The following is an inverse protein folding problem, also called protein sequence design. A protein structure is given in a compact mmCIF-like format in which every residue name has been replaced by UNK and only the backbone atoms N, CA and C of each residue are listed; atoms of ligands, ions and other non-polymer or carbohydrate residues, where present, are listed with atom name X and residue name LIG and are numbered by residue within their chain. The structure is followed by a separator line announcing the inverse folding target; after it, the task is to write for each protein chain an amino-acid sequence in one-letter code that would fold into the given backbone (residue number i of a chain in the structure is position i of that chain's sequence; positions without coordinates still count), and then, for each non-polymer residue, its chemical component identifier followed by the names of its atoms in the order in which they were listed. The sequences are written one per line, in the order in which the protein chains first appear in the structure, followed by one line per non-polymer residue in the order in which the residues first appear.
data_IF_469972685199
#
_entry.id   IF_469972685199
#
_cell.length_a   1.000
_cell.length_b   1.000
_cell.length_c   1.000
_cell.angle_alpha   90.00
_cell.angle_beta   90.00
_cell.angle_gamma   90.00
#
_symmetry.space_group_name_H-M   'P 1'
#
loop_
_entity.id
_entity.type
_entity.pdbx_description
1 polymer ?
#
# COMPACT_ATOMS: atom_id res chain seq x y z
N UNK A 1 9.04 -29.67 1.10
CA UNK A 1 8.22 -29.45 0.04
C UNK A 1 8.78 -28.90 -1.03
N UNK A 2 7.75 -29.12 -2.31
CA UNK A 2 8.59 -28.86 -3.44
C UNK A 2 7.47 -27.65 -3.95
N UNK A 3 8.29 -26.66 -4.20
CA UNK A 3 7.61 -24.98 -5.05
C UNK A 3 7.61 -25.35 -6.57
N UNK A 4 6.91 -25.33 -7.24
CA UNK A 4 6.91 -25.19 -8.43
C UNK A 4 6.06 -23.83 -9.17
N UNK A 5 6.99 -23.13 -9.50
CA UNK A 5 6.86 -21.49 -10.25
C UNK A 5 6.81 -21.63 -11.93
N UNK A 6 5.54 -21.61 -12.34
CA UNK A 6 5.41 -21.20 -13.81
C UNK A 6 5.16 -19.74 -13.82
N UNK A 7 6.18 -19.60 -14.65
CA UNK A 7 6.08 -18.14 -15.56
C UNK A 7 5.42 -18.22 -16.86
N UNK A 8 4.55 -18.24 -17.58
CA UNK A 8 4.48 -17.84 -19.07
C UNK A 8 4.39 -16.29 -19.24
N UNK A 9 5.06 -16.28 -20.84
CA UNK A 9 5.46 -15.46 -20.79
C UNK A 9 6.57 -14.18 -20.09
N UNK A 10 7.44 -14.41 -19.91
CA UNK A 10 8.38 -14.15 -18.96
C UNK A 10 8.55 -12.48 -19.38
N UNK A 11 8.69 -12.25 -20.48
CA UNK A 11 8.35 -10.66 -21.12
C UNK A 11 7.61 -9.82 -20.56
N UNK A 12 6.21 -10.36 -20.64
CA UNK A 12 5.37 -9.68 -20.29
C UNK A 12 5.07 -9.68 -18.60
N UNK A 13 5.65 -10.63 -18.26
CA UNK A 13 5.68 -10.39 -16.42
C UNK A 13 6.32 -9.43 -15.87
N UNK A 14 7.73 -9.17 -16.46
CA UNK A 14 8.80 -8.33 -16.30
C UNK A 14 8.37 -6.94 -16.60
N UNK A 15 7.54 -6.95 -18.14
CA UNK A 15 7.12 -5.37 -17.83
C UNK A 15 5.95 -4.70 -17.53
N UNK A 16 5.32 -5.31 -16.75
CA UNK A 16 4.15 -5.13 -15.74
C UNK A 16 4.99 -5.26 -14.63
N UNK A 17 6.17 -5.73 -14.16
CA UNK A 17 6.79 -5.91 -12.51
C UNK A 17 8.33 -5.76 -12.49
N UNK A 18 8.68 -4.43 -13.25
CA UNK A 18 10.07 -3.97 -13.96
C UNK A 18 11.01 -4.46 -12.18
N UNK A 19 10.55 -3.55 -10.93
CA UNK A 19 11.06 -4.03 -10.39
C UNK A 19 11.36 -5.00 -9.10
N UNK A 20 11.17 -6.44 -9.62
CA UNK A 20 10.89 -7.33 -9.25
C UNK A 20 12.11 -8.12 -10.36
N UNK A 21 12.73 -7.54 -10.74
CA UNK A 21 13.68 -8.64 -11.82
C UNK A 21 14.63 -9.02 -11.34
N UNK A 22 15.49 -8.00 -10.57
CA UNK A 22 16.67 -8.63 -9.80
C UNK A 22 16.05 -9.50 -8.93
N UNK A 23 15.31 -9.58 -7.79
CA UNK A 23 14.70 -10.14 -7.23
C UNK A 23 14.48 -11.59 -7.70
N UNK A 24 13.97 -11.52 -8.65
CA UNK A 24 13.35 -12.55 -9.80
C UNK A 24 14.76 -13.48 -10.18
N UNK A 25 15.62 -12.41 -10.39
CA UNK A 25 16.95 -13.22 -11.23
C UNK A 25 17.80 -13.96 -9.66
N UNK A 26 18.03 -13.71 -8.34
CA UNK A 26 18.39 -14.24 -7.62
C UNK A 26 17.36 -15.55 -7.38
N UNK A 27 16.44 -15.49 -6.76
CA UNK A 27 15.21 -16.49 -6.53
C UNK A 27 15.46 -18.00 -7.75
N UNK A 28 15.31 -17.30 -8.81
CA UNK A 28 15.52 -18.23 -9.91
C UNK A 28 17.43 -18.95 -9.65
N UNK A 29 18.59 -18.38 -9.56
CA UNK A 29 19.75 -18.73 -8.35
C UNK A 29 19.60 -19.85 -7.79
N UNK A 30 18.62 -19.19 -6.41
CA UNK A 30 19.35 -19.62 -5.27
C UNK A 30 18.15 -20.15 -4.69
N UNK A 31 17.10 -20.22 -5.47
CA UNK A 31 15.71 -21.44 -5.13
C UNK A 31 15.98 -22.79 -5.21
N UNK A 32 16.16 -23.44 -5.75
CA UNK A 32 16.97 -24.90 -5.59
C UNK A 32 17.07 -25.33 -4.27
N UNK A 33 17.92 -24.49 -3.82
CA UNK A 33 18.54 -24.56 -2.52
C UNK A 33 17.58 -24.88 -1.34
N UNK A 34 16.58 -24.29 -1.90
CA UNK A 34 15.17 -24.36 -1.28
C UNK A 34 13.62 -24.88 -1.07
N UNK A 35 14.43 -26.08 -2.77
CA UNK A 35 12.74 -26.59 -3.15
C UNK A 35 12.45 -26.02 -3.91
N UNK A 36 12.71 -24.52 -4.58
CA UNK A 36 11.90 -24.02 -5.55
C UNK A 36 12.49 -24.09 -7.09
N UNK A 37 11.92 -24.73 -7.88
CA UNK A 37 11.68 -24.65 -9.54
C UNK A 37 11.18 -24.20 -10.23
N UNK A 38 11.75 -23.26 -11.40
CA UNK A 38 11.33 -22.68 -12.04
C UNK A 38 10.87 -23.25 -13.17
N UNK A 39 9.70 -22.82 -13.83
CA UNK A 39 9.30 -23.21 -15.34
C UNK A 39 8.96 -22.33 -16.11
N UNK A 40 9.75 -21.55 -16.90
CA UNK A 40 9.82 -20.15 -17.50
C UNK A 40 9.38 -20.62 -19.20
N UNK A 41 8.38 -19.27 -19.69
CA UNK A 41 8.32 -19.77 -21.04
C UNK A 41 8.22 -18.35 -21.64
N UNK A 42 8.91 -17.99 -23.27
CA UNK A 42 8.94 -17.04 -23.96
C UNK A 42 8.32 -16.89 -25.12
N UNK A 43 8.39 -16.05 -25.52
CA UNK A 43 7.30 -16.39 -27.28
C UNK A 43 8.20 -15.59 -27.91
N UNK A 44 9.38 -14.49 -27.22
CA UNK A 44 10.19 -13.30 -27.97
C UNK A 44 11.77 -13.74 -28.09
N UNK A 45 12.53 -14.68 -28.88
CA UNK A 45 14.09 -14.64 -28.90
C UNK A 45 14.41 -13.40 -28.17
N UNK A 46 15.92 -13.97 -27.34
CA UNK A 46 16.10 -12.97 -26.56
C UNK A 46 15.31 -11.92 -25.35
N UNK A 47 14.22 -12.27 -25.19
CA UNK A 47 13.67 -11.70 -24.00
C UNK A 47 13.97 -12.06 -22.79
N UNK A 48 14.58 -13.40 -22.63
CA UNK A 48 15.45 -12.97 -21.20
C UNK A 48 16.84 -12.49 -21.86
N UNK A 49 17.32 -11.78 -20.61
CA UNK A 49 19.07 -12.01 -20.67
C UNK A 49 19.78 -12.87 -20.27
N UNK A 50 21.21 -12.67 -20.86
CA UNK A 50 21.95 -13.81 -20.98
C UNK A 50 22.18 -14.22 -19.60
N UNK A 51 22.13 -13.59 -18.40
CA UNK A 51 22.73 -13.69 -16.95
C UNK A 51 21.74 -14.58 -16.65
N UNK A 52 20.17 -14.50 -16.88
CA UNK A 52 18.97 -15.53 -16.59
C UNK A 52 18.63 -16.51 -17.30
N UNK A 53 19.29 -16.69 -18.62
CA UNK A 53 19.19 -17.65 -19.49
C UNK A 53 20.34 -18.67 -19.03
N UNK A 54 21.28 -18.11 -18.55
CA UNK A 54 22.44 -19.16 -17.91
C UNK A 54 21.91 -19.98 -17.04
N UNK A 55 21.28 -19.59 -16.16
CA UNK A 55 20.64 -20.37 -14.90
C UNK A 55 19.60 -21.20 -15.07
N UNK A 56 19.16 -21.53 -15.96
CA UNK A 56 18.76 -22.70 -16.85
C UNK A 56 19.26 -23.67 -17.76
N UNK A 57 19.81 -24.82 -16.61
CA UNK A 57 20.32 -26.08 -17.79
C UNK A 57 19.25 -26.89 -18.56
N UNK A 58 18.08 -26.97 -18.19
CA UNK A 58 17.03 -27.57 -19.39
C UNK A 58 16.09 -26.65 -19.83
N UNK A 59 16.55 -26.52 -21.62
CA UNK A 59 15.97 -25.59 -22.30
C UNK A 59 15.30 -26.39 -23.46
N UNK A 60 14.47 -25.90 -23.65
CA UNK A 60 13.10 -26.94 -24.49
C UNK A 60 12.55 -25.34 -26.20
N UNK A 61 12.93 -25.93 -27.01
CA UNK A 61 13.21 -24.79 -28.19
C UNK A 61 11.56 -25.14 -29.29
N UNK A 62 10.51 -24.83 -29.33
CA UNK A 62 9.74 -25.45 -30.49
C UNK A 62 9.93 -24.41 -31.68
N UNK A 63 9.39 -24.78 -32.23
CA UNK A 63 9.60 -24.21 -33.99
C UNK A 63 10.35 -22.88 -34.15
N UNK A 64 11.14 -22.81 -34.47
CA UNK A 64 11.83 -21.53 -34.99
C UNK A 64 11.58 -21.31 -35.98
N UNK A 65 11.66 -19.72 -36.85
CA UNK A 65 11.51 -19.48 -38.33
C UNK A 65 12.77 -19.63 -38.87
N UNK A 66 14.20 -19.54 -38.26
CA UNK A 66 15.52 -19.39 -38.76
C UNK A 66 16.35 -20.30 -37.10
N UNK A 67 17.29 -21.42 -38.41
CA UNK A 67 17.99 -21.95 -37.43
C UNK A 67 19.05 -21.24 -36.48
N UNK A 68 19.43 -20.27 -36.54
CA UNK A 68 19.93 -19.39 -35.83
C UNK A 68 19.63 -19.18 -34.70
N UNK A 69 18.07 -19.45 -34.15
CA UNK A 69 17.79 -18.95 -33.22
C UNK A 69 17.72 -20.33 -32.27
N UNK A 70 17.78 -21.33 -32.64
CA UNK A 70 18.37 -22.70 -31.96
C UNK A 70 19.55 -22.74 -31.28
N UNK A 71 20.96 -21.83 -31.93
CA UNK A 71 22.28 -22.00 -31.90
C UNK A 71 22.07 -20.80 -30.53
N UNK A 72 20.78 -19.72 -30.63
CA UNK A 72 21.08 -18.21 -29.20
C UNK A 72 20.59 -18.62 -28.00
N UNK A 73 19.77 -19.98 -28.20
CA UNK A 73 18.57 -20.42 -26.84
C UNK A 73 19.69 -21.39 -26.47
N UNK A 74 19.98 -22.67 -27.07
CA UNK A 74 20.39 -23.70 -26.93
C UNK A 74 21.53 -23.68 -27.02
N UNK A 75 22.55 -23.16 -27.90
CA UNK A 75 23.92 -22.95 -27.90
C UNK A 75 24.43 -24.42 -29.01
N UNK A 76 23.62 -24.89 -29.99
CA UNK A 76 23.46 -25.65 -31.04
C UNK A 76 24.52 -25.74 -31.93
N UNK A 77 25.31 -26.69 -32.60
CA UNK A 77 26.06 -26.84 -33.52
C UNK A 77 24.80 -25.93 -34.70
N UNK A 78 26.36 -25.79 -35.82
CA UNK A 78 25.69 -25.04 -37.00
C UNK A 78 24.73 -26.16 -37.43
N UNK A 79 23.25 -25.14 -38.36
CA UNK A 79 22.77 -25.85 -38.88
C UNK A 79 21.98 -27.16 -38.39
N UNK A 80 22.00 -27.41 -36.79
CA UNK A 80 21.29 -28.28 -36.14
C UNK A 80 19.68 -27.94 -35.97
N UNK A 81 18.63 -28.08 -36.29
CA UNK A 81 16.86 -27.38 -36.27
C UNK A 81 16.47 -28.75 -36.41
N UNK A 82 15.40 -28.81 -35.52
CA UNK A 82 14.38 -30.51 -35.94
C UNK A 82 13.80 -30.04 -37.27
N UNK A 83 12.70 -31.02 -37.52
CA UNK A 83 11.89 -31.40 -38.77
C UNK A 83 11.13 -30.35 -38.68
N UNK A 84 10.36 -30.21 -39.84
CA UNK A 84 9.22 -28.98 -39.66
C UNK A 84 7.84 -29.72 -39.57
N UNK A 85 7.67 -30.20 -38.15
CA UNK A 85 6.27 -30.39 -38.21
C UNK A 85 5.72 -29.76 -36.89
N UNK A 86 4.26 -29.43 -37.31
CA UNK A 86 3.60 -29.20 -35.88
C UNK A 86 3.82 -29.50 -34.76
N UNK A 87 4.69 -28.95 -33.52
CA UNK A 87 5.15 -29.51 -31.86
C UNK A 87 6.16 -30.13 -32.32
N UNK A 88 6.85 -30.33 -33.15
CA UNK A 88 8.33 -30.76 -32.91
C UNK A 88 9.08 -29.25 -32.07
N UNK A 89 10.36 -30.01 -31.60
CA UNK A 89 11.25 -29.29 -30.63
C UNK A 89 12.55 -29.97 -30.96
N UNK A 90 13.45 -28.87 -30.33
CA UNK A 90 14.87 -29.04 -29.76
C UNK A 90 14.55 -29.34 -28.22
N UNK A 91 15.36 -29.91 -27.40
CA UNK A 91 15.68 -29.99 -26.08
C UNK A 91 17.29 -30.17 -25.95
N UNK A 92 17.75 -28.68 -25.00
CA UNK A 92 19.22 -29.62 -24.13
C UNK A 92 19.13 -30.20 -22.90
N UNK A 93 19.19 -31.26 -22.50
CA UNK A 93 18.90 -31.89 -21.55
C UNK A 93 20.35 -32.69 -20.89
N UNK A 94 20.56 -32.26 -19.80
CA UNK A 94 22.27 -33.15 -19.27
C UNK A 94 23.63 -32.42 -20.48
N UNK A 95 23.43 -31.84 -21.25
CA UNK A 95 24.64 -31.38 -22.15
C UNK A 95 23.86 -32.11 -23.50
N UNK A 96 22.88 -32.88 -23.67
CA UNK A 96 22.66 -33.41 -25.16
C UNK A 96 21.53 -33.17 -25.69
N UNK A 97 21.43 -32.87 -27.01
CA UNK A 97 20.30 -32.67 -28.20
C UNK A 97 19.17 -33.25 -28.28
N UNK A 98 18.29 -33.20 -27.58
CA UNK A 98 17.23 -34.15 -28.20
C UNK A 98 16.10 -33.68 -29.02
N UNK A 99 15.97 -34.07 -30.24
CA UNK A 99 14.59 -33.70 -31.31
C UNK A 99 13.74 -34.55 -30.60
N UNK A 100 12.36 -33.75 -30.41
CA UNK A 100 11.64 -34.24 -29.67
C UNK A 100 9.95 -33.86 -30.29
N UNK A 101 8.45 -34.44 -30.18
CA UNK A 101 7.41 -34.23 -30.46
C UNK A 101 6.41 -33.83 -29.42
N UNK A 102 5.76 -32.69 -29.25
CA UNK A 102 5.01 -32.89 -28.54
C UNK A 102 3.70 -33.03 -27.87
N UNK A 103 3.57 -34.05 -26.96
CA UNK A 103 1.89 -34.68 -26.48
C UNK A 103 0.78 -33.74 -27.13
N UNK A 104 0.09 -34.13 -27.47
CA UNK A 104 -1.21 -33.93 -27.93
C UNK A 104 -2.40 -34.27 -26.98
N UNK A 105 -2.89 -33.61 -26.15
CA UNK A 105 -3.75 -34.01 -25.11
C UNK A 105 -5.17 -34.17 -25.41
N UNK A 106 -5.62 -32.95 -26.08
CA UNK A 106 -6.85 -33.24 -26.47
C UNK A 106 -7.30 -32.66 -27.49
N UNK A 107 -8.63 -32.38 -28.84
CA UNK A 107 -8.72 -31.25 -29.83
C UNK A 107 -8.43 -29.73 -29.10
N UNK A 108 -8.18 -28.94 -29.98
CA UNK A 108 -7.78 -27.91 -28.98
C UNK A 108 -9.27 -27.10 -28.65
N UNK A 109 -10.15 -27.14 -29.22
CA UNK A 109 -11.49 -26.48 -28.70
C UNK A 109 -12.14 -27.09 -27.66
N UNK A 110 -11.55 -28.52 -26.93
CA UNK A 110 -11.78 -29.21 -26.04
C UNK A 110 -10.86 -28.53 -24.77
N UNK A 111 -9.75 -28.36 -24.88
CA UNK A 111 -8.85 -27.83 -23.91
C UNK A 111 -9.52 -27.03 -23.19
N UNK A 112 -10.28 -26.33 -22.86
CA UNK A 112 -10.80 -25.29 -21.49
C UNK A 112 -11.74 -26.31 -20.85
N UNK A 113 -12.32 -27.39 -21.62
CA UNK A 113 -13.10 -28.36 -21.10
C UNK A 113 -12.45 -28.99 -20.47
N UNK A 114 -11.46 -29.42 -20.64
CA UNK A 114 -10.40 -30.72 -20.03
C UNK A 114 -10.06 -30.10 -18.77
N UNK A 115 -9.75 -28.56 -19.05
CA UNK A 115 -9.22 -27.99 -17.59
C UNK A 115 -10.00 -27.59 -16.85
N UNK A 116 -11.67 -27.50 -16.90
CA UNK A 116 -12.33 -27.10 -16.28
C UNK A 116 -12.45 -28.51 -15.65
N UNK A 117 -13.08 -29.55 -16.00
CA UNK A 117 -12.87 -30.53 -15.58
C UNK A 117 -11.80 -31.85 -14.77
N UNK A 118 -11.06 -31.60 -14.84
CA UNK A 118 -9.53 -31.44 -14.59
C UNK A 118 -9.14 -30.81 -12.92
N UNK A 119 -9.51 -30.08 -12.88
CA UNK A 119 -9.57 -28.81 -12.11
C UNK A 119 -10.71 -29.23 -10.77
N UNK A 120 -11.80 -29.78 -11.54
CA UNK A 120 -12.99 -29.69 -10.56
C UNK A 120 -12.59 -31.80 -9.57
N UNK A 121 -11.85 -32.15 -10.86
CA UNK A 121 -11.17 -33.68 -10.20
C UNK A 121 -10.25 -33.75 -9.12
N UNK A 122 -9.55 -32.96 -9.37
CA UNK A 122 -7.97 -32.48 -8.85
C UNK A 122 -8.86 -31.77 -7.25
N UNK A 123 -9.52 -31.09 -7.39
CA UNK A 123 -10.28 -30.43 -6.00
C UNK A 123 -10.92 -31.17 -5.05
N UNK A 124 -11.67 -32.24 -6.04
CA UNK A 124 -12.19 -32.97 -5.15
C UNK A 124 -11.29 -34.25 -4.48
N UNK A 125 -9.95 -34.41 -4.96
CA UNK A 125 -8.77 -35.85 -4.67
C UNK A 125 -8.06 -34.97 -3.76
N UNK A 126 -8.03 -33.74 -3.66
CA UNK A 126 -6.76 -33.02 -2.80
C UNK A 126 -7.79 -32.12 -1.79
N UNK A 127 -7.66 -32.40 -0.88
CA UNK A 127 -8.34 -31.91 0.47
C UNK A 127 -7.49 -30.99 0.88
N UNK A 128 -6.46 -30.51 0.68
CA UNK A 128 -5.31 -29.28 1.12
C UNK A 128 -5.39 -28.58 -0.22
N UNK A 129 -6.01 -27.33 0.19
CA UNK A 129 -5.37 -26.15 -0.85
C UNK A 129 -4.22 -25.57 -0.85
N UNK A 130 -4.16 -25.10 -1.46
CA UNK A 130 -2.91 -23.89 -1.66
C UNK A 130 -3.63 -22.42 -0.81
N UNK A 131 -2.74 -21.66 -0.64
CA UNK A 131 -2.85 -20.43 0.01
C UNK A 131 -3.49 -19.85 -1.07
N UNK A 132 -4.57 -18.71 -0.69
CA UNK A 132 -5.29 -18.21 -1.85
C UNK A 132 -4.12 -17.21 -1.50
N UNK A 133 -4.14 -16.39 -3.08
CA UNK A 133 -3.25 -15.21 -2.97
C UNK A 133 -3.81 -14.09 -2.55
N UNK A 134 -3.01 -13.24 -1.71
CA UNK A 134 -3.69 -11.98 -0.86
C UNK A 134 -4.08 -10.81 -1.99
N UNK A 135 -5.18 -10.79 -1.92
CA UNK A 135 -5.86 -9.72 -3.01
C UNK A 135 -6.65 -8.57 -2.11
N UNK A 136 -6.05 -7.76 -2.50
CA UNK A 136 -6.07 -6.28 -2.06
C UNK A 136 -7.95 -6.16 -1.69
N UNK A 137 -8.68 -5.73 -0.60
CA UNK A 137 -9.92 -5.91 -0.47
C UNK A 137 -10.63 -4.34 -2.05
N UNK A 138 -11.43 -4.83 -2.40
CA UNK A 138 -12.04 -3.31 -2.87
C UNK A 138 -12.24 -2.21 -2.13
N UNK A 139 -12.81 -2.80 -0.69
CA UNK A 139 -13.19 -1.29 0.33
C UNK A 139 -12.65 -1.98 1.50
N UNK A 140 -12.39 -1.42 2.33
CA UNK A 140 -12.15 -1.72 3.60
C UNK A 140 -12.90 -0.73 4.70
N UNK A 141 -13.60 -1.17 5.66
CA UNK A 141 -14.87 -0.55 6.43
C UNK A 141 -14.25 -0.58 7.75
N UNK A 142 -15.00 0.23 8.44
CA UNK A 142 -14.95 -0.16 9.50
C UNK A 142 -15.46 -1.32 10.47
N UNK A 143 -16.24 -2.27 10.41
CA UNK A 143 -16.85 -3.83 10.47
C UNK A 143 -15.51 -4.32 10.10
N UNK A 144 -14.64 -4.06 9.15
CA UNK A 144 -13.79 -5.12 8.95
C UNK A 144 -12.39 -5.16 10.21
N UNK A 145 -12.39 -3.90 10.69
CA UNK A 145 -11.52 -3.63 12.03
C UNK A 145 -12.43 -3.49 13.20
N UNK A 146 -13.43 -3.93 13.89
CA UNK A 146 -14.24 -3.73 14.80
C UNK A 146 -13.25 -5.25 15.71
N UNK A 147 -12.57 -6.22 15.62
CA UNK A 147 -12.18 -7.01 16.31
C UNK A 147 -10.44 -6.53 17.10
N UNK A 148 -10.30 -5.47 16.49
CA UNK A 148 -9.09 -4.97 16.14
C UNK A 148 -8.73 -4.15 17.91
N UNK A 149 -8.50 -4.72 18.94
CA UNK A 149 -8.30 -3.79 20.05
C UNK A 149 -7.76 -2.38 19.76
N UNK A 150 -8.10 -1.21 19.98
CA UNK A 150 -7.38 0.26 19.54
C UNK A 150 -6.75 0.67 20.66
N UNK A 151 -5.52 1.16 20.73
CA UNK A 151 -4.88 2.07 21.80
C UNK A 151 -4.21 3.23 20.61
N UNK A 152 -4.08 4.16 21.50
CA UNK A 152 -3.41 5.38 20.66
C UNK A 152 -2.00 5.27 19.78
N UNK A 153 -1.26 4.32 20.25
CA UNK A 153 -0.48 3.72 19.12
C UNK A 153 -0.45 2.54 18.21
N UNK A 154 -1.78 2.43 18.20
CA UNK A 154 -2.15 0.57 17.72
C UNK A 154 -3.59 1.56 16.73
N UNK A 155 -4.06 2.49 16.28
CA UNK A 155 -5.03 2.46 15.41
C UNK A 155 -5.17 2.06 13.45
N UNK A 156 -6.42 1.32 14.01
CA UNK A 156 -6.32 1.21 12.56
C UNK A 156 -7.04 1.92 11.11
N UNK A 157 -5.84 2.17 10.73
CA UNK A 157 -6.42 3.01 9.71
C UNK A 157 -6.56 2.55 8.16
N UNK A 158 -6.34 1.23 8.07
CA UNK A 158 -6.39 0.85 6.55
C UNK A 158 -5.96 -0.65 6.84
N UNK A 159 -5.87 -1.05 5.33
CA UNK A 159 -5.03 -2.78 4.84
C UNK A 159 -3.99 -2.33 4.10
N UNK A 160 -2.87 -2.18 4.44
CA UNK A 160 -1.39 -2.53 3.70
C UNK A 160 -1.81 -3.36 2.52
N UNK A 161 -1.27 -2.53 1.25
CA UNK A 161 -1.19 -3.63 0.32
C UNK A 161 -0.57 -4.68 -0.01
N UNK A 162 1.03 -4.26 0.54
CA UNK A 162 1.76 -5.42 0.12
C UNK A 162 1.35 -6.63 1.33
N UNK A 163 1.20 -6.30 2.07
CA UNK A 163 1.15 -7.52 3.72
C UNK A 163 -0.33 -8.02 3.26
N UNK A 164 -1.32 -6.84 2.61
CA UNK A 164 -2.81 -7.08 2.44
C UNK A 164 -3.31 -7.54 4.21
N UNK A 165 -3.02 -7.20 5.20
CA UNK A 165 -2.91 -6.93 6.94
C UNK A 165 -3.24 -5.09 7.03
N UNK A 166 -4.01 -5.41 8.63
CA UNK A 166 -4.71 -4.37 8.62
C UNK A 166 -3.07 -3.36 9.28
N UNK A 167 -3.07 -1.87 8.91
CA UNK A 167 -2.18 -1.26 9.19
C UNK A 167 -2.89 -0.46 10.70
N UNK A 168 -1.76 -0.57 11.68
CA UNK A 168 -2.17 0.22 12.70
C UNK A 168 -0.77 1.39 12.81
N UNK A 169 -1.60 2.54 12.78
CA UNK A 169 -0.72 3.99 12.87
C UNK A 169 -0.68 4.27 14.45
N UNK A 170 0.65 4.15 14.80
CA UNK A 170 0.92 4.97 15.86
C UNK A 170 0.93 6.54 16.13
N UNK A 171 -0.12 6.92 16.66
CA UNK A 171 -0.61 8.56 17.06
C UNK A 171 0.08 9.20 18.42
N UNK A 172 0.55 8.21 18.92
CA UNK A 172 1.55 8.41 20.08
C UNK A 172 2.43 8.35 19.50
N UNK A 173 3.40 8.47 18.46
CA UNK A 173 4.77 8.52 18.24
C UNK A 173 5.07 10.05 18.33
N UNK A 174 4.09 11.22 17.77
CA UNK A 174 4.74 12.83 17.53
C UNK A 174 3.54 13.38 18.12
N UNK A 175 3.86 14.56 19.21
CA UNK A 175 2.59 14.99 19.82
C UNK A 175 1.26 15.95 18.64
N UNK A 176 2.14 16.20 17.62
CA UNK A 176 1.55 16.42 16.27
C UNK A 176 1.11 15.61 14.97
N UNK A 177 0.03 15.02 14.77
CA UNK A 177 0.15 14.57 12.99
C UNK A 177 -0.20 14.82 11.88
N UNK A 178 0.50 15.18 10.92
CA UNK A 178 -0.88 15.98 9.60
C UNK A 178 -1.33 14.71 9.36
N UNK A 179 -2.52 14.90 8.96
CA UNK A 179 -3.00 14.47 7.59
C UNK A 179 -3.11 15.19 6.25
N UNK A 180 -2.83 14.73 5.34
CA UNK A 180 -3.09 16.06 4.54
C UNK A 180 -4.02 15.38 3.10
N UNK A 181 -4.49 15.81 2.08
CA UNK A 181 -4.95 15.24 1.13
C UNK A 181 -4.96 16.76 0.39
N UNK A 182 -5.41 16.37 -1.24
CA UNK A 182 -5.32 17.71 -2.17
C UNK A 182 -6.63 17.94 -2.13
N UNK A 183 -7.41 16.96 -1.58
CA UNK A 183 -9.32 17.27 -1.66
C UNK A 183 -9.98 16.51 0.08
N UNK A 184 -9.85 17.26 0.61
CA UNK A 184 -10.28 16.57 2.30
C UNK A 184 -11.60 16.74 2.20
N UNK A 185 -12.51 17.16 1.27
CA UNK A 185 -14.20 17.28 1.57
C UNK A 185 -14.25 15.72 0.40
N UNK A 186 -13.20 15.88 -0.35
CA UNK A 186 -13.40 14.15 -1.01
C UNK A 186 -13.22 12.74 -0.65
N UNK A 187 -12.29 13.19 0.53
CA UNK A 187 -11.83 12.16 1.57
C UNK A 187 -12.29 11.95 3.00
N UNK A 188 -13.89 12.54 2.93
CA UNK A 188 -14.60 12.89 4.29
C UNK A 188 -14.78 11.45 5.13
N UNK A 189 -15.07 10.46 3.94
CA UNK A 189 -15.16 8.88 4.60
C UNK A 189 -14.22 8.82 5.25
N UNK A 190 -12.85 8.67 4.73
CA UNK A 190 -11.73 8.23 5.60
C UNK A 190 -11.35 8.90 6.52
N UNK A 191 -11.65 10.42 6.66
CA UNK A 191 -11.39 11.32 7.91
C UNK A 191 -12.47 10.87 8.88
N UNK A 192 -13.76 10.47 8.61
CA UNK A 192 -14.54 10.07 9.39
C UNK A 192 -14.45 8.86 10.23
N UNK A 193 -13.64 7.78 9.26
CA UNK A 193 -13.36 6.79 9.31
C UNK A 193 -12.07 6.39 10.56
N UNK A 194 -10.80 7.40 10.06
CA UNK A 194 -10.12 7.84 11.30
C UNK A 194 -10.77 8.51 12.69
N UNK A 195 -11.72 9.43 12.48
CA UNK A 195 -11.75 9.92 14.04
C UNK A 195 -13.11 8.14 14.99
N UNK A 196 -13.53 7.84 14.13
CA UNK A 196 -14.11 6.56 14.86
C UNK A 196 -13.69 6.07 15.57
N UNK A 197 -12.14 5.32 14.63
CA UNK A 197 -11.13 4.72 15.53
C UNK A 197 -10.43 4.83 16.82
N UNK A 198 -10.30 6.41 16.33
CA UNK A 198 -9.99 6.98 17.79
C UNK A 198 -10.84 6.30 18.91
N UNK A 199 -12.16 7.43 18.36
CA UNK A 199 -13.36 7.03 19.59
C UNK A 199 -13.50 5.88 20.65
N UNK A 200 -12.53 4.74 19.85
CA UNK A 200 -12.62 3.49 20.33
C UNK A 200 -11.93 3.04 21.15
N UNK A 201 -11.34 4.39 21.34
CA UNK A 201 -9.79 3.83 22.76
C UNK A 201 -10.51 4.39 24.09
N UNK A 202 -10.47 3.18 25.01
CA UNK A 202 -11.05 3.51 26.33
C UNK A 202 -9.90 4.39 27.15
N UNK A 203 -10.93 5.50 27.92
CA UNK A 203 -10.41 6.40 28.35
C UNK A 203 -9.85 7.50 27.89
N UNK A 204 -9.93 7.44 26.43
CA UNK A 204 -9.61 8.76 25.69
C UNK A 204 -10.48 10.09 25.55
N UNK A 205 -10.04 11.14 25.67
CA UNK A 205 -10.79 12.43 25.51
C UNK A 205 -10.71 12.92 24.45
N UNK A 206 -11.64 13.38 22.94
CA UNK A 206 -11.79 13.28 21.74
C UNK A 206 -12.30 14.19 21.79
N UNK A 207 -11.81 15.30 21.36
CA UNK A 207 -11.76 16.81 20.83
C UNK A 207 -11.86 16.54 19.15
N UNK A 208 -13.33 17.34 18.32
CA UNK A 208 -12.77 17.06 17.00
C UNK A 208 -13.95 18.70 16.52
N UNK A 209 -12.79 19.12 15.49
CA UNK A 209 -13.43 20.55 15.51
C UNK A 209 -13.08 20.72 14.17
N UNK A 210 -14.01 21.05 12.97
CA UNK A 210 -14.49 21.21 11.68
C UNK A 210 -14.13 22.30 11.35
N UNK A 211 -13.60 23.10 10.51
CA UNK A 211 -13.49 24.67 10.43
C UNK A 211 -13.80 25.04 8.85
N UNK A 212 -13.78 24.11 8.28
CA UNK A 212 -13.84 23.49 6.74
C UNK A 212 -15.31 22.82 6.28
N UNK A 213 -16.26 22.77 7.46
CA UNK A 213 -17.45 21.96 7.25
C UNK A 213 -17.26 20.61 6.20
N UNK A 214 -16.33 20.09 6.76
CA UNK A 214 -16.25 18.79 5.85
C UNK A 214 -16.70 17.52 6.46
N UNK A 215 -17.19 17.37 7.54
CA UNK A 215 -17.73 16.97 8.78
C UNK A 215 -19.52 17.35 8.67
N UNK A 216 -20.20 15.91 9.53
CA UNK A 216 -21.70 16.53 9.75
C UNK A 216 -21.51 17.27 10.72
N UNK A 217 -22.49 17.30 12.09
CA UNK A 217 -21.97 17.94 13.35
C UNK A 217 -22.36 16.98 14.10
N UNK A 218 -22.31 15.57 13.85
CA UNK A 218 -22.07 14.63 14.70
C UNK A 218 -21.21 13.58 14.37
N UNK A 219 -20.51 12.66 14.57
CA UNK A 219 -20.02 11.42 14.33
C UNK A 219 -19.96 10.53 15.17
N UNK A 220 -20.97 9.84 15.23
CA UNK A 220 -21.46 8.82 16.53
C UNK A 220 -21.67 10.30 17.80
N UNK A 221 -21.34 9.57 18.68
CA UNK A 221 -21.76 10.23 20.19
C UNK A 221 -20.84 11.24 20.62
N UNK A 222 -19.90 11.54 19.11
CA UNK A 222 -18.63 12.52 18.62
C UNK A 222 -19.62 14.09 18.48
N UNK A 223 -19.68 15.37 19.16
CA UNK A 223 -19.98 16.64 19.01
C UNK A 223 -18.98 17.01 17.89
N UNK A 224 -19.34 17.89 16.54
CA UNK A 224 -18.22 18.19 16.04
C UNK A 224 -18.35 19.61 16.22
N UNK A 225 -17.18 20.33 16.83
CA UNK A 225 -17.22 21.93 17.02
C UNK A 225 -17.22 22.50 15.48
N UNK A 226 -18.18 23.55 15.33
CA UNK A 226 -18.16 24.23 13.73
C UNK A 226 -18.04 25.55 14.09
N UNK A 227 -18.07 26.09 15.49
CA UNK A 227 -18.31 27.46 16.03
C UNK A 227 -17.44 28.08 17.10
N UNK A 228 -17.50 28.98 17.41
CA UNK A 228 -16.72 29.55 18.26
C UNK A 228 -15.56 29.48 18.89
N UNK A 229 -14.70 29.14 17.82
CA UNK A 229 -13.42 28.29 17.99
C UNK A 229 -12.33 29.43 18.87
N UNK A 230 -12.76 30.47 19.49
CA UNK A 230 -11.83 30.99 20.42
C UNK A 230 -12.22 30.05 21.75
N UNK A 231 -13.15 30.37 22.05
CA UNK A 231 -13.94 29.53 23.63
C UNK A 231 -12.82 28.09 23.14
N UNK A 232 -13.03 27.16 22.01
CA UNK A 232 -13.18 26.07 21.47
C UNK A 232 -10.74 25.68 22.33
N UNK A 233 -10.10 27.34 21.77
CA UNK A 233 -8.84 27.23 21.73
C UNK A 233 -8.89 26.97 23.35
N UNK A 234 -9.52 28.04 23.68
CA UNK A 234 -9.34 28.10 25.28
C UNK A 234 -9.37 26.82 26.07
N UNK A 235 -10.53 26.11 25.96
CA UNK A 235 -10.58 24.36 26.66
C UNK A 235 -9.49 23.99 26.19
N UNK A 236 -9.23 23.97 24.76
CA UNK A 236 -7.89 23.20 24.41
C UNK A 236 -6.75 22.97 25.36
N UNK A 237 -6.67 24.58 25.42
CA UNK A 237 -5.25 25.06 25.83
C UNK A 237 -5.46 24.52 28.07
N UNK A 238 -6.66 24.75 28.44
CA UNK A 238 -6.87 24.24 29.48
C UNK A 238 -6.82 22.65 30.29
N UNK A 239 -7.51 21.82 29.03
CA UNK A 239 -7.36 20.32 28.83
C UNK A 239 -5.94 20.05 28.68
N UNK A 240 -5.11 20.62 27.78
CA UNK A 240 -3.95 20.23 27.81
C UNK A 240 -3.19 20.49 29.34
N UNK A 241 -3.09 21.52 30.00
CA UNK A 241 -2.54 21.93 30.95
C UNK A 241 -2.78 21.00 32.90
N UNK A 242 -4.26 20.57 32.14
CA UNK A 242 -4.84 19.35 32.96
C UNK A 242 -3.84 17.99 33.33
N UNK A 243 -2.79 17.59 32.20
CA UNK A 243 -2.75 16.63 31.97
C UNK A 243 -1.46 16.14 32.94
N UNK A 244 -0.78 16.77 33.44
CA UNK A 244 -0.05 17.02 34.53
C UNK A 244 -1.03 16.35 36.23
N UNK A 245 -2.29 16.57 36.08
CA UNK A 245 -2.83 16.69 37.35
C UNK A 245 -3.82 15.01 37.23
N UNK A 246 -4.65 15.15 36.24
CA UNK A 246 -5.76 13.89 35.57
C UNK A 246 -5.08 12.70 34.51
N UNK A 247 -3.87 12.98 34.60
CA UNK A 247 -3.63 11.98 33.56
C UNK A 247 -3.81 11.17 32.36
N UNK A 248 -5.06 11.83 32.34
CA UNK A 248 -5.84 11.46 30.35
C UNK A 248 -5.22 11.81 29.51
N UNK A 249 -5.01 10.72 28.86
CA UNK A 249 -4.60 11.26 27.13
C UNK A 249 -5.81 11.74 26.35
N UNK A 250 -5.40 13.15 25.81
CA UNK A 250 -6.43 14.01 25.06
C UNK A 250 -5.77 14.03 23.21
N UNK A 251 -6.70 13.63 22.87
CA UNK A 251 -6.61 14.01 21.31
C UNK A 251 -7.54 15.11 20.94
N UNK A 252 -6.93 16.06 19.85
CA UNK A 252 -7.66 17.10 19.20
C UNK A 252 -7.50 16.39 17.64
N UNK A 253 -8.60 16.67 17.22
CA UNK A 253 -8.65 16.57 15.39
C UNK A 253 -9.18 17.80 15.32
N UNK A 254 -8.36 18.56 14.53
CA UNK A 254 -8.60 19.66 13.97
C UNK A 254 -9.01 19.69 11.88
N UNK A 255 -9.86 20.02 11.83
CA UNK A 255 -10.31 19.54 10.31
C UNK A 255 -10.43 21.38 9.61
N UNK A 256 -9.21 21.62 8.91
CA UNK A 256 -9.08 22.70 8.24
C UNK A 256 -8.35 23.80 9.00
N UNK A 257 -7.50 23.23 9.53
CA UNK A 257 -6.05 24.31 10.57
C UNK A 257 -6.13 25.42 10.36
N UNK A 258 -5.64 25.81 8.91
CA UNK A 258 -5.68 27.19 8.34
C UNK A 258 -6.80 27.94 8.61
N UNK A 259 -8.11 27.66 8.31
CA UNK A 259 -9.44 27.68 8.61
C UNK A 259 -9.67 28.23 9.75
N UNK A 260 -9.76 27.46 10.63
CA UNK A 260 -9.56 27.35 12.03
C UNK A 260 -9.11 28.29 12.85
N UNK A 261 -7.81 28.43 12.10
CA UNK A 261 -6.21 29.58 12.66
C UNK A 261 -7.45 31.14 12.53
N UNK A 262 -7.78 31.14 11.02
CA UNK A 262 -8.43 32.71 10.48
C UNK A 262 -9.81 32.85 11.23
N UNK A 263 -10.63 31.94 11.88
CA UNK A 263 -11.33 31.91 12.18
C UNK A 263 -11.46 32.62 13.79
N UNK A 264 -10.55 32.52 14.55
CA UNK A 264 -10.22 32.68 15.81
C UNK A 264 -10.04 33.67 16.50
N UNK A 265 -10.60 34.59 17.21
CA UNK A 265 -9.53 36.20 17.46
C UNK A 265 -8.31 36.11 17.67
N UNK A 266 -8.10 37.13 16.99
CA UNK A 266 -6.95 38.00 16.78
C UNK A 266 -5.55 38.20 17.81
N UNK A 267 -6.57 38.33 19.43
CA UNK A 267 -5.94 38.31 20.64
C UNK A 267 -5.05 37.02 20.94
N UNK A 268 -5.91 35.46 19.97
CA UNK A 268 -5.66 34.61 20.57
C UNK A 268 -4.84 34.01 19.59
N UNK A 269 -4.25 34.46 18.81
CA UNK A 269 -3.24 33.47 18.13
C UNK A 269 -1.83 33.26 18.63
N UNK A 270 -1.70 34.18 19.13
CA UNK A 270 -0.07 34.53 20.11
C UNK A 270 -0.46 32.85 21.20
N UNK A 271 -1.31 32.76 22.09
CA UNK A 271 -1.62 31.83 22.59
C UNK A 271 -1.69 30.09 21.79
N UNK A 272 -2.12 30.14 20.44
CA UNK A 272 -2.07 29.09 19.40
C UNK A 272 -0.96 28.72 18.91
N UNK A 273 -0.42 30.13 18.61
CA UNK A 273 1.25 29.94 18.04
C UNK A 273 2.27 29.23 19.38
N UNK A 274 2.01 29.87 20.84
CA UNK A 274 2.51 29.08 22.08
C UNK A 274 2.31 27.65 22.36
N UNK A 275 1.08 27.45 22.05
CA UNK A 275 0.56 26.19 21.96
C UNK A 275 1.38 25.15 21.08
N UNK A 276 1.38 25.46 19.68
CA UNK A 276 1.68 24.80 19.13
C UNK A 276 3.58 24.64 19.54
N UNK A 277 4.30 25.61 19.51
CA UNK A 277 5.44 25.71 19.81
C UNK A 277 6.17 24.84 21.44
N UNK A 278 5.40 24.65 22.12
CA UNK A 278 5.23 24.29 23.31
C UNK A 278 4.55 22.56 23.52
N UNK A 279 3.98 22.36 22.52
CA UNK A 279 2.74 20.93 22.45
C UNK A 279 4.02 19.41 22.57
N UNK A 280 5.01 19.38 22.42
CA UNK A 280 6.04 18.42 22.51
C UNK A 280 6.51 18.15 23.85
N UNK A 281 6.30 19.01 24.96
CA UNK A 281 6.22 18.90 25.95
C UNK A 281 5.46 18.31 26.94
N UNK A 282 3.87 17.94 26.38
CA UNK A 282 2.92 17.33 26.61
C UNK A 282 2.80 16.13 25.96
N UNK A 283 2.98 14.78 27.00
CA UNK A 283 3.24 13.43 26.09
C UNK A 283 1.67 12.56 25.93
N UNK A 284 0.81 13.39 26.51
CA UNK A 284 -0.55 12.82 26.91
C UNK A 284 -1.42 13.48 25.76
N UNK A 285 -1.57 14.82 25.22
CA UNK A 285 -1.76 15.73 24.57
C UNK A 285 -1.66 15.68 23.45
N UNK A 286 -2.07 14.81 22.33
CA UNK A 286 -2.13 14.85 20.65
C UNK A 286 -3.02 15.78 19.62
N UNK A 287 -2.15 16.36 18.90
CA UNK A 287 -2.88 17.22 17.60
C UNK A 287 -2.87 16.33 16.47
N UNK A 288 -3.97 16.32 16.48
CA UNK A 288 -4.09 16.02 14.49
C UNK A 288 -5.13 16.92 13.61
N UNK A 289 -4.00 17.35 12.74
CA UNK A 289 -4.29 18.22 12.10
C UNK A 289 -4.70 17.51 10.81
N UNK A 290 -6.14 18.12 10.29
CA UNK A 290 -6.39 17.08 8.81
C UNK A 290 -6.63 18.62 7.49
N UNK A 291 -5.88 18.63 6.93
CA UNK A 291 -5.86 19.58 5.68
C UNK A 291 -6.19 19.53 4.32
N UNK A 292 -6.16 20.55 3.11
CA UNK A 292 -6.18 20.54 1.92
C UNK A 292 -4.10 20.97 2.06
N UNK A 293 -4.05 20.13 1.11
CA UNK A 293 -2.61 20.06 0.74
C UNK A 293 -1.83 22.01 0.85
N UNK A 294 -2.80 22.77 -0.05
CA UNK A 294 -2.43 23.92 -0.30
C UNK A 294 -2.29 24.72 1.17
N UNK A 295 -3.55 24.71 1.67
CA UNK A 295 -3.72 25.72 2.84
C UNK A 295 -2.76 25.09 4.19
N UNK A 296 -2.65 23.24 4.03
CA UNK A 296 -1.41 23.08 5.14
C UNK A 296 -0.01 23.45 4.32
N UNK A 297 0.49 23.84 3.26
CA UNK A 297 1.57 24.18 2.67
C UNK A 297 1.94 25.77 3.55
N UNK A 298 0.62 26.46 3.34
CA UNK A 298 0.94 27.80 3.94
C UNK A 298 1.34 27.85 5.65
N UNK A 299 1.11 26.76 6.48
CA UNK A 299 1.91 26.83 7.39
C UNK A 299 2.81 26.45 7.74
N UNK A 300 3.98 26.68 6.49
CA UNK A 300 5.30 26.24 6.77
C UNK A 300 5.83 27.63 6.98
N UNK A 301 5.33 28.86 6.60
CA UNK A 301 5.71 29.95 7.18
C UNK A 301 5.24 30.29 8.69
N UNK A 302 5.11 29.68 9.50
CA UNK A 302 4.64 29.70 10.72
C UNK A 302 5.98 29.29 11.56
N UNK A 303 6.73 30.14 12.46
CA UNK A 303 7.89 29.80 13.09
C UNK A 303 7.66 28.64 14.21
N UNK A 304 6.18 27.74 14.09
CA UNK A 304 6.43 26.80 15.11
C UNK A 304 6.49 25.52 14.22
N UNK A 305 6.27 25.84 13.03
CA UNK A 305 5.64 24.51 12.24
C UNK A 305 7.08 23.15 12.36
N UNK A 306 8.47 24.16 11.87
CA UNK A 306 9.17 23.13 11.85
C UNK A 306 9.63 22.01 13.31
N UNK A 307 9.14 23.11 14.66
CA UNK A 307 9.23 22.09 15.83
C UNK A 307 7.96 21.80 16.19
N UNK A 308 6.95 21.51 15.69
CA UNK A 308 6.10 20.73 15.98
C UNK A 308 5.64 19.82 14.88
N UNK A 309 5.61 19.80 13.60
CA UNK A 309 5.69 19.28 12.44
C UNK A 309 6.70 18.18 12.06
N UNK A 310 6.88 16.96 12.28
CA UNK A 310 7.81 16.02 11.48
C UNK A 310 7.35 15.09 10.22
N UNK A 311 7.58 15.62 9.24
CA UNK A 311 6.82 15.42 7.97
C UNK A 311 7.52 14.22 7.18
N UNK A 312 8.42 13.77 8.30
CA UNK A 312 8.47 11.88 7.95
C UNK A 312 7.66 11.28 8.70
N UNK A 313 6.41 11.65 9.54
CA UNK A 313 5.46 10.97 10.15
C UNK A 313 4.18 11.93 9.93
N UNK A 314 3.82 11.21 9.29
CA UNK A 314 2.48 11.88 7.98
C UNK A 314 1.56 11.03 7.22
N UNK A 315 0.10 11.23 7.01
CA UNK A 315 -0.78 10.65 6.15
C UNK A 315 -1.43 10.93 5.22
N UNK A 316 -0.93 10.98 3.91
CA UNK A 316 -1.98 11.58 3.01
C UNK A 316 -3.04 10.70 2.42
N UNK A 317 -4.27 10.89 2.27
CA UNK A 317 -5.30 10.64 1.80
C UNK A 317 -6.21 10.76 0.13
N UNK A 318 -6.30 9.53 -0.41
CA UNK A 318 -6.45 9.85 -1.58
C UNK A 318 -5.17 9.84 -2.72
N UNK A 319 -5.80 10.59 -3.81
CA UNK A 319 -4.76 10.55 -4.74
C UNK A 319 -4.09 11.89 -5.42
N UNK A 320 -2.85 12.10 -5.81
CA UNK A 320 -2.84 12.95 -6.08
C UNK A 320 -0.97 13.36 -4.82
N UNK A 321 -0.58 12.67 -4.45
CA UNK A 321 0.89 12.47 -3.78
C UNK A 321 2.04 12.86 -4.31
N UNK A 322 2.19 12.58 -5.48
CA UNK A 322 3.22 13.03 -6.57
C UNK A 322 3.23 14.50 -6.91
N UNK A 323 2.11 14.97 -6.65
CA UNK A 323 2.20 16.51 -6.93
C UNK A 323 2.53 17.30 -5.52
N UNK A 324 2.71 17.00 -4.68
CA UNK A 324 3.24 17.60 -3.15
C UNK A 324 4.79 17.44 -3.03
N UNK A 325 5.29 18.13 -2.23
CA UNK A 325 7.02 18.25 -2.17
C UNK A 325 6.88 18.88 -0.64
N UNK A 326 6.41 18.37 0.27
CA UNK A 326 6.22 18.76 1.90
C UNK A 326 6.42 17.87 2.79
N UNK A 327 5.67 16.48 2.20
CA UNK A 327 5.66 15.61 3.46
C UNK A 327 7.28 14.87 2.63
N UNK A 328 7.78 13.99 3.36
CA UNK A 328 9.09 12.65 3.12
C UNK A 328 8.38 11.60 2.71
N UNK A 329 7.83 11.49 1.12
CA UNK A 329 7.46 10.09 0.76
C UNK A 329 8.37 9.24 0.03
N UNK A 330 10.26 9.21 0.92
CA UNK A 330 11.02 8.42 0.11
C UNK A 330 10.40 7.08 -0.90
N UNK A 331 10.77 6.81 -1.52
CA UNK A 331 11.02 5.59 -2.55
C UNK A 331 8.95 5.05 -2.72
N UNK A 332 8.08 5.98 -3.18
CA UNK A 332 6.98 6.13 -3.48
C UNK A 332 7.33 5.77 -5.50
N UNK A 333 8.42 5.42 -5.76
CA UNK A 333 8.21 5.06 -7.33
C UNK A 333 8.10 6.55 -8.15
N UNK A 334 7.91 6.53 -9.42
CA UNK A 334 7.36 6.94 -10.46
C UNK A 334 6.40 7.04 -10.90
N UNK A 335 5.10 6.62 -10.70
CA UNK A 335 3.95 5.91 -10.55
C UNK A 335 3.30 5.84 -9.19
N UNK A 336 2.91 6.64 -8.35
CA UNK A 336 2.35 6.08 -7.24
C UNK A 336 0.85 5.76 -7.39
N UNK A 337 0.55 4.70 -6.90
CA UNK A 337 -0.66 3.74 -6.73
C UNK A 337 -2.32 4.67 -6.75
N UNK A 338 -3.04 4.50 -7.36
CA UNK A 338 -4.16 5.43 -8.17
C UNK A 338 -5.66 4.65 -7.77
N UNK A 339 -5.38 3.51 -7.01
CA UNK A 339 -6.58 3.15 -6.62
C UNK A 339 -8.10 3.70 -5.69
N UNK A 340 -8.84 3.51 -5.36
CA UNK A 340 -9.90 4.30 -4.49
C UNK A 340 -9.54 3.91 -3.31
N UNK A 341 -9.87 4.93 -2.71
CA UNK A 341 -9.12 4.82 -1.24
C UNK A 341 -8.27 4.98 -0.86
N UNK A 342 -7.25 5.23 -1.56
CA UNK A 342 -5.73 4.97 -1.62
C UNK A 342 -5.08 5.95 -0.06
N UNK A 343 -4.80 5.25 0.83
CA UNK A 343 -3.33 6.62 1.60
C UNK A 343 -2.22 5.50 1.51
N UNK A 344 -1.94 6.84 1.63
CA UNK A 344 -0.02 6.96 1.65
C UNK A 344 0.33 7.27 3.04
N UNK A 345 1.13 6.45 4.07
CA UNK A 345 1.68 6.73 5.46
C UNK A 345 3.15 6.92 5.34
N UNK A 346 3.80 7.86 5.53
CA UNK A 346 5.24 8.19 6.17
C UNK A 346 5.59 7.71 7.57
N UNK A 347 6.29 6.94 7.39
CA UNK A 347 6.61 6.10 9.26
C UNK A 347 8.40 6.41 8.95
N UNK A 348 9.00 6.98 9.71
CA UNK A 348 10.32 7.47 9.43
C UNK A 348 11.10 7.05 8.61
N UNK A 349 10.78 7.42 7.10
CA UNK A 349 11.32 7.76 5.70
C UNK A 349 10.68 6.28 5.18
N UNK A 350 10.03 5.39 5.72
CA UNK A 350 8.94 4.47 4.85
C UNK A 350 8.20 4.61 4.69
N UNK A 351 7.39 4.41 3.41
CA UNK A 351 6.20 4.70 2.91
C UNK A 351 5.18 3.35 2.85
N UNK A 352 4.51 3.18 3.16
CA UNK A 352 3.49 2.49 3.26
C UNK A 352 2.38 2.72 2.19
N UNK A 353 1.67 1.92 1.26
CA UNK A 353 0.59 2.30 0.34
C UNK A 353 -0.86 1.04 0.81
N UNK A 354 -1.75 2.07 1.46
CA UNK A 354 -2.41 1.59 2.43
C UNK A 354 -4.36 1.65 1.28
N UNK A 355 -5.07 0.37 1.40
CA UNK A 355 -6.38 0.58 1.19
C UNK A 355 -6.69 1.29 2.28
N UNK A 356 -7.29 2.56 2.52
CA UNK A 356 -7.64 3.24 3.40
C UNK A 356 -9.22 2.79 4.33
N UNK A 357 -9.19 2.62 5.23
CA UNK A 357 -10.92 2.68 6.09
C UNK A 357 -11.69 3.62 5.79
N UNK A 358 -12.94 3.28 5.44
CA UNK A 358 -13.94 4.41 5.23
C UNK A 358 -15.11 4.07 6.12
N UNK A 359 -15.88 5.06 6.28
CA UNK A 359 -17.13 4.96 7.40
C UNK A 359 -18.52 5.17 6.07
N UNK A 360 -18.85 4.20 5.34
CA UNK A 360 -19.80 3.91 4.84
C UNK A 360 -21.24 5.11 5.24
N UNK A 361 -21.60 5.44 6.22
CA UNK A 361 -22.98 6.16 6.73
C UNK A 361 -22.26 7.49 6.36
N UNK A 362 -21.24 7.67 5.79
CA UNK A 362 -21.06 9.45 5.29
C UNK A 362 -21.19 9.53 4.05
N UNK A 363 -22.21 10.51 3.79
CA UNK A 363 -22.68 10.51 2.36
C UNK A 363 -22.12 11.52 1.16
#
# INVERSE_FOLDING_TARGET
PLIVVVINYYEVFLEGNARLADAMQSLIREGSKYGIVFIVTTSVNNSLNQRVQQLFLNKVSLQQPDPQVYRNILNTPKGLAPKKYFGRGLALMDGNYYEFQTAYICAKDEVNKLIRETAVELNKKYKSKARSSLKLPDTVTLSDMENINVTIDKVPIGVDKESVSPYLYNFDKNSVTPIISKDILGNKKEISAIIKELNRINGLELNVVDAKDVLGSKIDNIDVIKDNFTAQLADMINGINKESTDNITRVYVIVGFNSYKNKIDSNYISYLNSLMENISKFKKSKIIIIDDYDEFKNLQVEDWFSSAIDTNYAIWLGKGVSEQSLLNFDNLGDKPDEFDYVCYVAFDKDVSVLKCVIDKDVI
#
